data_IF_135955946720
#
_entry.id   IF_135955946720
#
_cell.length_a   1.000
_cell.length_b   1.000
_cell.length_c   1.000
_cell.angle_alpha   90.00
_cell.angle_beta   90.00
_cell.angle_gamma   90.00
#
_symmetry.space_group_name_H-M   'P 1'
#
loop_
_entity.id
_entity.type
_entity.pdbx_description
1 polymer ?
#
# COMPACT_ATOMS: atom_id res chain seq x y z
N UNK A 1 -9.58 19.15 -17.59
CA UNK A 1 -10.58 20.12 -16.14
C UNK A 1 -9.71 19.78 -15.20
N UNK A 2 -9.26 19.85 -14.49
CA UNK A 2 -8.55 19.87 -13.05
C UNK A 2 -9.58 19.55 -12.20
N UNK A 3 -9.84 18.99 -12.08
CA UNK A 3 -10.73 18.47 -10.68
C UNK A 3 -10.46 18.83 -9.12
N UNK A 4 -10.95 20.21 -9.11
CA UNK A 4 -10.42 20.88 -7.58
C UNK A 4 -10.76 19.90 -6.41
N UNK A 5 -9.90 19.37 -5.90
CA UNK A 5 -10.56 18.51 -4.96
C UNK A 5 -10.20 19.29 -3.72
N UNK A 6 -11.37 19.22 -2.75
CA UNK A 6 -11.21 19.93 -1.52
C UNK A 6 -9.69 20.09 -0.80
N UNK A 7 -9.37 20.45 -0.01
CA UNK A 7 -8.49 20.78 1.22
C UNK A 7 -8.66 19.40 1.77
N UNK A 8 -8.05 18.58 2.11
CA UNK A 8 -8.09 17.08 3.46
C UNK A 8 -7.50 17.39 4.19
N UNK A 9 -8.78 17.51 5.15
CA UNK A 9 -8.48 17.72 6.32
C UNK A 9 -8.44 16.37 7.47
N UNK A 10 -7.26 16.08 8.10
CA UNK A 10 -6.49 15.40 8.94
C UNK A 10 -7.47 15.26 10.29
N UNK A 11 -8.31 14.29 10.56
CA UNK A 11 -8.84 13.64 11.44
C UNK A 11 -8.03 13.87 13.39
N UNK A 12 -8.65 14.67 14.18
CA UNK A 12 -7.57 14.80 15.65
C UNK A 12 -7.44 13.36 15.82
N UNK A 13 -7.35 12.17 15.76
CA UNK A 13 -6.90 11.13 15.93
C UNK A 13 -5.50 10.59 15.15
N UNK A 14 -6.04 11.24 13.61
CA UNK A 14 -4.80 10.60 12.68
C UNK A 14 -3.94 11.41 13.13
N UNK A 15 -3.48 12.63 13.51
CA UNK A 15 -2.89 14.12 13.57
C UNK A 15 -2.01 13.37 14.88
N UNK A 16 -2.83 13.22 15.88
CA UNK A 16 -1.83 12.79 17.31
C UNK A 16 -1.25 11.70 17.38
N UNK A 17 -1.89 9.89 16.57
CA UNK A 17 -0.96 9.02 16.22
C UNK A 17 -0.06 9.63 15.26
N UNK A 18 -0.07 10.32 14.42
CA UNK A 18 0.67 10.69 13.83
C UNK A 18 1.95 11.02 14.39
N UNK A 19 1.67 11.43 14.95
CA UNK A 19 2.93 12.52 16.32
C UNK A 19 3.73 11.55 16.84
N UNK A 20 2.72 10.38 17.64
CA UNK A 20 3.30 9.60 18.63
C UNK A 20 4.23 8.50 17.44
N UNK A 21 3.30 8.16 16.23
CA UNK A 21 4.27 7.36 15.47
C UNK A 21 5.78 8.09 15.57
N UNK A 22 5.82 9.42 14.89
CA UNK A 22 7.07 10.01 14.73
C UNK A 22 7.99 10.15 15.99
N UNK A 23 7.78 10.21 16.92
CA UNK A 23 8.37 9.69 18.29
C UNK A 23 8.92 7.98 18.54
N UNK A 24 8.12 7.11 18.08
CA UNK A 24 8.40 6.06 17.79
C UNK A 24 9.17 5.53 17.44
N UNK A 25 8.97 6.05 15.80
CA UNK A 25 10.00 5.70 15.22
C UNK A 25 11.17 5.89 14.96
N UNK A 26 11.65 6.45 15.44
CA UNK A 26 13.31 6.46 15.76
C UNK A 26 13.86 5.79 16.83
N UNK A 27 13.04 5.60 17.60
CA UNK A 27 13.40 4.52 18.94
C UNK A 27 13.70 3.10 18.37
N UNK A 28 12.69 2.51 17.32
CA UNK A 28 12.71 1.34 16.68
C UNK A 28 13.50 1.42 15.31
N UNK A 29 14.99 2.00 15.61
CA UNK A 29 15.68 2.39 14.28
C UNK A 29 15.71 3.32 12.96
N UNK A 30 14.51 4.55 13.09
CA UNK A 30 14.05 5.10 12.41
C UNK A 30 13.57 4.81 10.94
N UNK A 31 13.61 5.94 9.98
CA UNK A 31 13.24 5.15 8.34
C UNK A 31 13.99 6.47 8.08
N UNK A 32 14.10 5.68 6.64
CA UNK A 32 14.92 6.64 5.57
C UNK A 32 13.38 6.68 4.58
N UNK A 33 13.33 8.04 3.75
CA UNK A 33 12.62 8.27 2.96
C UNK A 33 12.83 8.65 1.60
N UNK A 34 13.21 8.13 0.94
CA UNK A 34 13.84 8.26 -0.48
C UNK A 34 12.99 8.34 -2.05
N UNK A 35 12.91 9.62 -2.75
CA UNK A 35 11.62 10.03 -2.92
C UNK A 35 10.23 10.34 -3.11
N UNK A 36 10.27 11.02 -1.75
CA UNK A 36 9.33 11.60 -1.54
C UNK A 36 8.32 12.68 -2.63
N UNK A 37 9.25 13.19 -2.98
CA UNK A 37 9.38 14.21 -4.20
C UNK A 37 8.09 13.62 -5.11
N UNK A 38 7.73 12.51 -5.29
CA UNK A 38 6.84 11.63 -6.52
C UNK A 38 5.45 11.27 -5.48
N UNK A 39 5.54 11.62 -4.26
CA UNK A 39 3.94 11.93 -3.99
C UNK A 39 3.28 12.90 -4.31
N UNK A 40 2.08 13.17 -4.98
CA UNK A 40 1.54 14.16 -5.78
C UNK A 40 1.05 14.77 -4.29
N UNK A 41 1.10 16.17 -3.71
CA UNK A 41 0.77 17.22 -2.75
C UNK A 41 -0.76 17.30 -2.55
N UNK A 42 -1.73 17.13 -3.53
CA UNK A 42 -3.38 17.22 -3.82
C UNK A 42 -3.42 16.03 -4.78
N UNK A 43 -5.20 16.40 -4.58
CA UNK A 43 -5.63 15.16 -5.23
C UNK A 43 -5.84 13.45 -4.79
N UNK A 44 -6.75 12.62 -5.41
CA UNK A 44 -6.35 11.52 -4.50
C UNK A 44 -4.99 10.53 -5.58
N UNK A 45 -4.59 9.84 -4.66
CA UNK A 45 -3.54 8.57 -4.59
C UNK A 45 -3.67 7.33 -4.65
N UNK A 46 -3.03 6.51 -5.21
CA UNK A 46 -3.13 5.17 -4.50
C UNK A 46 -1.64 4.64 -4.25
N UNK A 47 -1.58 4.83 -3.05
CA UNK A 47 -0.13 4.28 -2.32
C UNK A 47 0.07 2.76 -2.22
N UNK A 48 1.13 2.41 -2.87
CA UNK A 48 1.23 0.87 -3.17
C UNK A 48 2.10 0.11 -2.84
N UNK A 49 2.37 0.03 -1.26
CA UNK A 49 3.27 -0.38 -0.73
C UNK A 49 3.76 -2.27 -0.85
N UNK A 50 4.89 -2.86 -0.44
CA UNK A 50 4.45 -4.15 -0.78
C UNK A 50 4.15 -4.23 1.03
N UNK A 51 3.43 -5.73 1.34
CA UNK A 51 3.61 -5.96 2.46
C UNK A 51 4.39 -7.33 3.21
N UNK A 52 4.95 -6.81 4.38
CA UNK A 52 5.81 -7.56 5.11
C UNK A 52 5.65 -7.57 6.56
N UNK A 53 4.97 -6.71 7.21
CA UNK A 53 4.91 -6.60 8.60
C UNK A 53 3.45 -5.59 8.93
N UNK A 54 3.27 -6.30 10.42
CA UNK A 54 2.27 -5.27 10.90
C UNK A 54 2.61 -3.80 11.25
N UNK A 55 4.26 -3.84 10.93
CA UNK A 55 4.50 -1.99 11.38
C UNK A 55 4.50 -1.55 9.91
N UNK A 56 4.36 -2.18 8.96
CA UNK A 56 3.40 -1.59 7.21
C UNK A 56 3.23 -0.10 7.49
N UNK A 57 1.57 -0.20 7.93
CA UNK A 57 0.79 1.51 7.95
C UNK A 57 1.50 2.03 9.25
N UNK A 58 1.79 1.99 10.36
CA UNK A 58 3.10 2.81 11.08
C UNK A 58 3.80 3.64 10.34
N UNK A 59 4.48 2.85 9.20
CA UNK A 59 5.62 3.29 8.75
C UNK A 59 5.33 4.02 7.10
N UNK A 60 4.34 3.27 6.69
CA UNK A 60 3.69 4.28 5.64
C UNK A 60 3.36 5.74 5.81
N UNK A 61 2.13 5.41 7.46
CA UNK A 61 2.17 6.93 7.46
C UNK A 61 2.94 7.75 7.46
N UNK A 62 4.55 7.76 7.49
CA UNK A 62 5.54 8.33 7.88
C UNK A 62 6.02 8.95 6.31
N UNK A 63 5.39 8.44 5.31
CA UNK A 63 6.07 8.93 3.75
C UNK A 63 5.35 10.14 3.35
N UNK A 64 4.08 10.39 3.50
CA UNK A 64 2.84 11.41 3.33
C UNK A 64 2.79 12.32 4.51
N UNK A 65 2.23 13.51 4.51
CA UNK A 65 1.51 14.68 5.66
C UNK A 65 0.24 14.12 5.45
N UNK A 66 -0.18 13.48 4.57
CA UNK A 66 -1.95 13.81 3.96
C UNK A 66 -2.23 12.28 4.70
N UNK A 67 -3.52 12.60 5.03
CA UNK A 67 -4.33 11.29 5.79
C UNK A 67 -4.58 10.04 4.78
N UNK A 68 -4.41 8.84 5.72
CA UNK A 68 -3.96 7.42 4.89
C UNK A 68 -4.98 6.74 5.23
N UNK A 69 -6.40 6.43 3.71
CA UNK A 69 -7.44 5.29 4.40
C UNK A 69 -6.57 3.99 3.95
N UNK A 70 -7.40 3.34 4.54
CA UNK A 70 -6.47 1.50 4.63
C UNK A 70 -7.41 0.84 4.43
N UNK A 71 -7.38 -0.01 3.75
CA UNK A 71 -8.38 -1.59 3.75
C UNK A 71 -7.52 -2.50 5.01
N UNK A 72 -8.45 -2.07 5.94
CA UNK A 72 -7.45 -3.76 7.25
C UNK A 72 -8.74 -4.84 7.09
N UNK A 73 -8.29 -5.61 7.58
CA UNK A 73 -9.18 -6.88 7.60
C UNK A 73 -10.73 -6.86 8.82
N UNK A 74 -11.51 -7.44 8.28
CA UNK A 74 -12.52 -7.42 9.18
C UNK A 74 -12.59 -7.45 10.44
N UNK A 75 -12.07 -8.76 10.75
CA UNK A 75 -12.14 -8.97 12.60
C UNK A 75 -10.70 -7.87 13.29
N UNK A 76 -10.37 -7.15 12.80
CA UNK A 76 -9.56 -5.98 13.54
C UNK A 76 -10.68 -5.09 14.15
N UNK A 77 -12.07 -4.80 13.39
CA UNK A 77 -12.68 -3.58 13.40
C UNK A 77 -13.81 -4.58 14.98
N UNK A 78 -13.90 -5.87 15.35
CA UNK A 78 -14.59 -6.29 15.89
C UNK A 78 -13.42 -6.45 17.36
N UNK A 79 -12.46 -5.74 17.61
CA UNK A 79 -11.41 -6.05 18.84
C UNK A 79 -11.87 -4.40 19.28
N UNK A 80 -12.39 -4.53 20.48
CA UNK A 80 -12.58 -3.10 21.41
C UNK A 80 -11.74 -2.31 21.30
N UNK A 81 -12.63 -1.38 21.22
CA UNK A 81 -11.21 0.04 21.21
C UNK A 81 -10.73 -0.09 19.96
N UNK A 82 -9.59 -1.45 19.82
CA UNK A 82 -8.80 -0.95 18.91
C UNK A 82 -9.78 -0.71 17.64
N UNK A 83 -10.99 -1.81 16.85
CA UNK A 83 -11.87 -1.30 15.92
C UNK A 83 -11.98 0.02 16.03
N UNK A 84 -12.46 0.69 16.72
CA UNK A 84 -12.85 2.13 16.80
C UNK A 84 -11.58 2.82 17.17
N UNK A 85 -10.85 2.80 17.06
CA UNK A 85 -9.37 3.50 17.11
C UNK A 85 -9.12 3.46 15.24
N UNK A 86 -8.73 2.33 14.59
CA UNK A 86 -8.28 1.90 13.18
C UNK A 86 -9.51 2.60 12.24
N UNK A 87 -10.50 2.86 12.70
CA UNK A 87 -11.58 3.35 11.88
C UNK A 87 -11.30 4.91 12.42
N UNK A 88 -10.85 5.50 13.15
CA UNK A 88 -10.88 6.96 13.06
C UNK A 88 -9.49 7.59 12.53
N UNK A 89 -8.32 6.05 12.33
CA UNK A 89 -7.73 6.61 11.55
C UNK A 89 -7.38 7.09 10.09
N UNK A 90 -9.11 6.19 9.77
CA UNK A 90 -9.57 6.30 8.33
C UNK A 90 -9.58 4.72 7.53
N UNK A 91 -9.15 3.95 8.44
CA UNK A 91 -9.23 2.24 8.18
C UNK A 91 -10.74 1.84 7.64
N UNK A 92 -10.89 0.69 6.93
CA UNK A 92 -12.15 0.49 6.55
C UNK A 92 -11.94 -0.86 6.51
N UNK A 93 -13.30 -1.82 6.49
CA UNK A 93 -12.76 -3.19 6.62
C UNK A 93 -12.87 -3.90 5.43
N UNK A 94 -11.97 -5.07 5.31
CA UNK A 94 -12.23 -5.56 3.93
C UNK A 94 -12.29 -7.40 4.41
N UNK A 95 -12.69 -7.94 3.95
CA UNK A 95 -12.92 -9.20 3.98
C UNK A 95 -11.68 -10.21 2.90
N UNK A 96 -11.11 -10.77 3.51
CA UNK A 96 -9.74 -11.64 2.97
C UNK A 96 -10.00 -12.47 2.35
N UNK A 97 -9.74 -12.98 1.33
CA UNK A 97 -10.00 -14.44 0.37
C UNK A 97 -11.49 -14.67 -0.54
N UNK A 98 -12.24 -13.66 -0.54
CA UNK A 98 -13.21 -13.51 -1.24
C UNK A 98 -12.94 -12.13 -2.06
N UNK A 99 -14.06 -12.08 -3.38
CA UNK A 99 -14.06 -10.62 -4.22
C UNK A 99 -15.25 -9.90 -3.40
N UNK A 100 -14.24 -9.12 -2.45
CA UNK A 100 -15.03 -8.21 -1.35
C UNK A 100 -15.46 -6.83 -2.26
N UNK A 101 -16.63 -6.97 -2.86
CA UNK A 101 -17.31 -6.09 -3.88
C UNK A 101 -17.50 -4.72 -2.95
N UNK A 102 -17.88 -4.81 -1.73
CA UNK A 102 -18.10 -3.97 -0.69
C UNK A 102 -16.96 -2.94 -0.41
N UNK A 103 -15.82 -3.46 -0.10
CA UNK A 103 -14.60 -3.08 0.17
C UNK A 103 -14.07 -2.32 -1.17
N UNK A 104 -14.39 -2.81 -2.99
CA UNK A 104 -14.07 -2.10 -3.65
C UNK A 104 -14.81 -0.89 -3.56
N UNK A 105 -15.96 -0.83 -3.98
CA UNK A 105 -16.65 0.14 -3.98
C UNK A 105 -16.33 1.31 -2.64
N UNK A 106 -16.15 1.00 -1.83
CA UNK A 106 -15.99 1.89 -0.46
C UNK A 106 -14.02 2.45 -1.08
N UNK A 107 -13.55 1.95 -1.40
CA UNK A 107 -11.74 2.36 -2.05
C UNK A 107 -11.93 3.58 -2.65
N UNK A 108 -13.51 3.14 -3.88
CA UNK A 108 -13.24 3.95 -4.95
C UNK A 108 -13.92 5.39 -4.49
N UNK A 109 -14.84 5.04 -3.72
CA UNK A 109 -15.74 6.19 -2.93
C UNK A 109 -14.67 6.94 -2.38
N UNK A 110 -13.70 6.67 -1.48
CA UNK A 110 -12.57 7.36 -0.92
C UNK A 110 -11.84 8.01 -1.77
N UNK A 111 -11.00 7.01 -2.91
CA UNK A 111 -10.22 7.91 -3.86
C UNK A 111 -11.27 8.85 -4.74
N UNK A 112 -12.60 8.80 -5.22
CA UNK A 112 -13.57 9.97 -5.70
C UNK A 112 -13.87 10.87 -4.49
N UNK A 113 -13.61 10.89 -3.29
CA UNK A 113 -13.31 11.80 -2.60
C UNK A 113 -12.43 12.88 -2.35
N UNK A 114 -11.14 12.68 -2.49
CA UNK A 114 -9.99 12.41 -3.03
C UNK A 114 -8.96 12.73 -2.32
N UNK A 115 -9.08 11.34 -1.39
CA UNK A 115 -8.84 11.10 -0.06
C UNK A 115 -7.25 10.14 -0.87
N UNK A 116 -5.97 9.97 0.10
CA UNK A 116 -5.00 8.88 -0.13
C UNK A 116 -5.20 8.14 0.47
N UNK A 117 -5.47 6.87 -0.58
CA UNK A 117 -5.68 5.13 -0.22
C UNK A 117 -4.16 4.66 0.08
N UNK A 118 -3.79 3.78 1.12
CA UNK A 118 -2.91 2.98 1.16
C UNK A 118 -3.52 1.63 0.55
N UNK A 119 -3.22 0.62 -0.21
CA UNK A 119 -3.32 -0.71 -0.57
C UNK A 119 -2.44 -1.45 -0.88
N UNK A 120 -2.29 -2.59 0.36
CA UNK A 120 -0.90 -3.31 -0.12
C UNK A 120 -1.53 -4.46 -1.17
N UNK A 121 -1.33 -4.27 -2.36
CA UNK A 121 -1.81 -5.04 -3.67
C UNK A 121 -1.94 -7.11 -3.54
N UNK A 122 -0.85 -6.63 -2.34
CA UNK A 122 -0.64 -8.52 -2.04
C UNK A 122 -2.04 -9.10 -1.40
N UNK A 123 -2.51 -7.73 -0.65
CA UNK A 123 -3.67 -8.67 0.16
C UNK A 123 -2.89 -9.18 1.43
N UNK A 124 -2.36 -9.92 1.38
CA UNK A 124 -2.07 -10.60 2.73
C UNK A 124 -0.53 -10.48 2.75
N UNK A 125 0.11 -10.40 4.07
CA UNK A 125 1.28 -10.41 4.31
C UNK A 125 2.29 -11.47 3.33
N UNK A 126 3.54 -11.21 3.00
CA UNK A 126 4.46 -11.92 2.45
C UNK A 126 5.45 -12.61 3.56
N UNK A 127 6.51 -13.08 3.30
CA UNK A 127 7.47 -13.31 3.83
C UNK A 127 8.66 -12.36 3.34
N UNK A 128 9.56 -12.60 4.50
CA UNK A 128 10.87 -11.65 3.58
C UNK A 128 12.19 -12.73 2.82
N UNK A 129 12.14 -11.53 2.10
CA UNK A 129 12.21 -11.85 0.40
C UNK A 129 11.84 -12.17 -0.60
N UNK A 130 10.13 -12.09 -0.21
CA UNK A 130 9.66 -12.42 -1.57
C UNK A 130 8.36 -11.51 -1.55
N UNK A 131 7.82 -11.02 -2.76
CA UNK A 131 6.94 -10.54 -3.37
C UNK A 131 5.77 -11.38 -4.06
N UNK A 132 4.66 -11.47 -3.18
CA UNK A 132 3.24 -12.05 -3.61
C UNK A 132 2.73 -11.21 -4.79
N UNK A 133 2.51 -11.98 -5.68
CA UNK A 133 1.03 -11.37 -6.86
C UNK A 133 0.24 -10.42 -5.88
N UNK A 134 0.06 -9.70 -7.10
CA UNK A 134 -1.13 -8.42 -6.71
C UNK A 134 -2.19 -9.36 -6.86
N UNK A 135 -3.74 -8.74 -5.51
CA UNK A 135 -4.62 -8.80 -6.04
C UNK A 135 -6.08 -8.62 -7.24
N UNK A 136 -6.54 -9.08 -8.05
CA UNK A 136 -6.98 -8.59 -8.83
C UNK A 136 -7.98 -7.40 -8.61
N UNK A 137 -8.73 -7.33 -7.13
CA UNK A 137 -9.28 -6.44 -6.57
C UNK A 137 -8.19 -4.82 -6.18
N UNK A 138 -7.03 -5.16 -6.34
CA UNK A 138 -6.17 -3.84 -6.53
C UNK A 138 -6.64 -3.25 -7.94
N UNK A 139 -6.15 -4.07 -8.82
CA UNK A 139 -6.06 -3.55 -10.19
C UNK A 139 -7.35 -2.97 -10.82
N UNK A 140 -8.40 -4.04 -10.12
CA UNK A 140 -9.67 -3.35 -10.26
C UNK A 140 -10.12 -1.87 -9.80
N UNK A 141 -9.99 -1.69 -8.65
CA UNK A 141 -9.87 0.01 -8.14
C UNK A 141 -9.47 0.98 -9.20
N UNK A 142 -7.90 0.57 -9.26
CA UNK A 142 -7.03 1.66 -10.11
C UNK A 142 -7.16 1.40 -11.35
N UNK A 143 -7.97 0.63 -12.04
CA UNK A 143 -8.07 0.70 -13.51
C UNK A 143 -10.22 1.55 -13.77
N UNK A 144 -10.82 1.01 -12.48
CA UNK A 144 -11.93 2.11 -12.35
C UNK A 144 -12.14 3.34 -11.82
N UNK A 145 -11.26 3.73 -11.26
CA UNK A 145 -10.79 5.27 -10.81
C UNK A 145 -9.97 5.72 -11.62
N UNK A 146 -8.75 5.33 -12.34
CA UNK A 146 -7.84 5.97 -13.25
C UNK A 146 -6.89 6.72 -12.57
N UNK A 147 -7.28 6.87 -11.03
CA UNK A 147 -6.03 7.55 -10.30
C UNK A 147 -4.87 6.90 -10.00
N UNK A 148 -3.54 7.95 -9.91
CA UNK A 148 -2.32 7.38 -10.41
C UNK A 148 -2.00 6.27 -8.71
N UNK A 149 -0.90 5.46 -9.22
CA UNK A 149 -0.60 4.16 -8.28
C UNK A 149 0.81 5.24 -7.93
N UNK A 150 0.82 4.94 -6.82
CA UNK A 150 2.93 5.44 -6.22
C UNK A 150 2.71 3.89 -5.73
N UNK A 151 3.63 3.40 -6.42
CA UNK A 151 4.31 2.09 -5.64
C UNK A 151 5.51 2.53 -4.74
N UNK A 152 5.52 1.79 -3.58
CA UNK A 152 6.69 2.04 -2.70
C UNK A 152 7.47 0.50 -2.10
N UNK A 153 8.58 0.62 -2.35
CA UNK A 153 9.40 -0.57 -1.51
C UNK A 153 9.17 0.02 -0.11
N UNK A 154 8.76 -0.69 0.81
CA UNK A 154 8.91 -0.79 2.56
C UNK A 154 10.04 -2.38 2.77
N UNK A 155 11.24 -1.92 3.04
CA UNK A 155 12.49 -2.35 3.27
C UNK A 155 12.90 -2.20 5.09
N UNK A 156 12.56 -3.70 5.84
CA UNK A 156 13.39 -3.32 7.54
C UNK A 156 12.06 -3.49 8.19
N UNK A 157 10.99 -3.24 7.86
CA UNK A 157 9.77 -3.33 8.81
C UNK A 157 9.71 -4.86 9.30
N UNK A 158 9.82 -6.12 8.51
CA UNK A 158 9.81 -7.23 8.93
C UNK A 158 11.04 -7.76 9.94
N UNK A 159 12.56 -6.79 9.88
CA UNK A 159 12.91 -6.86 10.62
C UNK A 159 12.71 -6.35 12.21
N UNK A 160 12.27 -5.01 11.92
CA UNK A 160 11.33 -4.06 13.62
C UNK A 160 10.23 -5.33 14.18
N UNK A 161 9.18 -6.30 13.37
CA UNK A 161 8.85 -6.91 13.89
C UNK A 161 7.93 -7.79 12.72
N UNK A 162 9.16 -9.23 13.52
CA UNK A 162 9.03 -9.99 12.77
C UNK A 162 7.18 -11.01 12.41
N UNK A 163 7.05 -11.62 11.22
CA UNK A 163 5.82 -12.13 11.18
C UNK A 163 4.92 -12.86 12.79
N UNK A 164 6.21 -13.60 12.90
CA UNK A 164 6.04 -14.59 14.08
C UNK A 164 6.99 -14.00 15.42
N UNK A 165 7.55 -12.67 15.61
CA UNK A 165 8.31 -12.20 16.42
C UNK A 165 8.12 -11.42 17.60
N UNK A 166 9.00 -10.81 18.36
CA UNK A 166 8.93 -9.59 19.19
C UNK A 166 9.37 -7.98 18.48
N UNK A 167 8.90 -7.19 18.50
CA UNK A 167 9.59 -5.68 18.57
C UNK A 167 10.90 -6.20 18.40
N UNK A 168 11.63 -5.04 17.68
CA UNK A 168 13.07 -5.04 17.76
C UNK A 168 13.74 -3.51 16.84
N UNK A 169 14.73 -3.39 16.88
CA UNK A 169 15.37 -2.63 16.67
C UNK A 169 15.85 -2.50 15.12
N UNK A 170 15.35 -2.54 14.41
CA UNK A 170 15.90 -1.75 12.88
C UNK A 170 15.62 -1.01 12.26
N UNK A 171 16.05 -0.39 11.22
CA UNK A 171 16.31 0.66 10.42
C UNK A 171 15.24 0.52 9.33
N UNK A 172 14.55 1.34 8.72
CA UNK A 172 13.59 1.07 7.45
C UNK A 172 13.84 2.28 6.83
N UNK A 173 13.84 1.16 5.11
CA UNK A 173 13.88 2.48 4.35
C UNK A 173 12.71 2.06 3.30
N UNK A 174 11.76 3.19 2.89
CA UNK A 174 10.99 3.56 2.28
C UNK A 174 11.47 4.18 0.85
N UNK A 175 11.08 3.27 -0.34
CA UNK A 175 11.52 3.84 -1.10
C UNK A 175 10.38 4.16 -2.23
N UNK A 176 10.41 5.48 -2.81
CA UNK A 176 9.36 6.17 -3.62
C UNK A 176 9.21 6.01 -5.15
N UNK A 177 8.32 5.41 -5.92
CA UNK A 177 8.11 4.97 -7.08
C UNK A 177 7.70 6.55 -8.05
N UNK A 178 7.95 6.42 -9.06
CA UNK A 178 6.80 7.48 -10.18
C UNK A 178 5.88 7.01 -10.05
N UNK A 179 4.50 7.86 -10.16
CA UNK A 179 3.41 7.43 -10.21
C UNK A 179 2.71 7.26 -11.41
N UNK A 180 2.38 6.20 -11.88
CA UNK A 180 1.63 5.95 -12.83
C UNK A 180 0.03 5.60 -12.71
N UNK A 181 -0.72 6.06 -14.02
CA UNK A 181 -2.05 5.10 -13.94
C UNK A 181 -2.27 4.05 -14.48
N UNK A 182 -3.42 3.19 -14.76
CA UNK A 182 -3.89 2.07 -15.15
C UNK A 182 -3.78 2.07 -16.38
N UNK A 183 -4.03 3.63 -17.43
CA UNK A 183 -3.76 3.01 -18.51
C UNK A 183 -2.45 3.38 -19.44
N UNK A 184 -1.46 3.93 -18.57
CA UNK A 184 -0.41 4.09 -19.05
C UNK A 184 0.45 3.06 -18.35
N UNK A 185 0.10 2.20 -17.27
CA UNK A 185 0.64 0.89 -17.10
C UNK A 185 0.49 -0.29 -18.48
N UNK A 186 -0.91 -0.42 -18.80
CA UNK A 186 -1.63 -0.95 -20.03
C UNK A 186 -0.34 -0.49 -21.51
N UNK A 187 0.00 0.39 -21.64
CA UNK A 187 0.62 1.27 -22.84
C UNK A 187 1.52 0.60 -22.70
N UNK A 188 2.57 0.79 -21.39
CA UNK A 188 4.11 0.57 -21.17
C UNK A 188 4.18 -1.12 -21.74
N UNK A 189 3.01 -1.68 -20.93
CA UNK A 189 3.38 -3.43 -20.86
C UNK A 189 1.85 -4.22 -21.72
N UNK A 190 2.07 -4.41 -23.14
CA UNK A 190 0.88 -4.68 -24.16
C UNK A 190 1.72 -5.88 -23.92
N UNK A 191 0.28 -7.01 -23.45
CA UNK A 191 0.16 -8.49 -23.54
C UNK A 191 -1.18 -8.49 -24.05
N UNK A 192 -1.15 -9.06 -25.37
CA UNK A 192 -2.86 -9.44 -25.63
C UNK A 192 -3.35 -11.03 -25.06
N UNK A 193 -1.84 -11.44 -24.13
CA UNK A 193 -2.19 -12.83 -23.60
C UNK A 193 -3.03 -12.54 -22.35
N UNK A 194 -2.77 -11.80 -21.68
CA UNK A 194 -3.32 -11.09 -20.47
C UNK A 194 -4.35 -10.13 -20.76
N UNK A 195 -5.91 -10.40 -19.49
CA UNK A 195 -6.48 -9.22 -19.56
C UNK A 195 -5.96 -8.03 -18.53
N UNK A 196 -6.78 -6.94 -18.89
CA UNK A 196 -5.87 -5.79 -18.08
C UNK A 196 -5.76 -5.94 -16.65
N UNK A 197 -6.82 -6.58 -16.19
CA UNK A 197 -6.37 -6.45 -14.18
C UNK A 197 -4.64 -6.78 -14.08
N UNK A 198 -4.37 -8.44 -14.78
CA UNK A 198 -3.41 -8.95 -14.53
C UNK A 198 -2.17 -8.12 -15.53
N UNK A 199 -1.90 -7.02 -16.27
CA UNK A 199 -1.50 -6.24 -16.71
C UNK A 199 -0.65 -5.34 -15.54
N UNK A 200 -2.02 -4.83 -15.10
CA UNK A 200 -1.52 -3.58 -14.20
C UNK A 200 -1.38 -4.34 -12.67
N UNK A 201 -1.59 -5.56 -12.59
CA UNK A 201 -1.28 -5.97 -11.51
C UNK A 201 0.63 -6.54 -11.19
N UNK A 202 0.74 -7.24 -12.32
CA UNK A 202 2.27 -7.42 -12.13
C UNK A 202 3.23 -6.31 -12.83
N UNK A 203 2.50 -5.10 -13.52
CA UNK A 203 3.35 -3.38 -13.55
C UNK A 203 3.36 -3.14 -12.28
N UNK A 204 2.42 -3.05 -11.34
CA UNK A 204 2.77 -2.76 -10.09
C UNK A 204 3.98 -3.15 -9.29
N UNK A 205 3.91 -4.83 -9.19
CA UNK A 205 4.41 -6.04 -8.61
C UNK A 205 6.01 -5.26 -8.59
N UNK A 206 6.34 -5.29 -10.62
CA UNK A 206 7.34 -4.82 -11.16
C UNK A 206 7.70 -3.55 -10.32
N UNK A 207 7.05 -3.10 -10.98
CA UNK A 207 7.16 -1.58 -10.20
C UNK A 207 7.91 -1.00 -8.64
N UNK A 208 7.40 -2.11 -7.54
CA UNK A 208 8.02 -2.27 -6.20
C UNK A 208 9.38 -3.05 -5.99
N UNK A 209 9.53 -3.94 -7.12
CA UNK A 209 10.64 -4.70 -7.28
C UNK A 209 11.39 -4.19 -7.61
N UNK A 210 11.49 -3.21 -8.58
CA UNK A 210 12.68 -2.50 -8.95
C UNK A 210 13.22 -1.49 -8.25
N UNK A 211 12.57 -1.28 -7.41
CA UNK A 211 12.51 -0.28 -6.18
C UNK A 211 13.26 -0.71 -4.58
N UNK A 212 13.14 -2.20 -5.00
CA UNK A 212 14.09 -2.97 -4.10
C UNK A 212 15.57 -2.99 -4.04
N UNK A 213 16.47 -3.17 -2.44
CA UNK A 213 17.59 -2.95 -3.04
C UNK A 213 18.34 -4.18 -2.51
N UNK A 214 17.70 -4.80 -2.08
CA UNK A 214 17.82 -6.39 -1.41
C UNK A 214 17.21 -7.73 -2.69
N UNK A 215 18.03 -8.71 -2.90
CA UNK A 215 17.40 -9.97 -4.09
C UNK A 215 15.56 -9.80 -3.13
N UNK A 216 15.29 -9.75 -4.68
CA UNK A 216 13.60 -10.04 -4.39
C UNK A 216 13.00 -11.65 -5.67
N UNK A 217 12.48 -12.45 -4.68
CA UNK A 217 11.76 -13.37 -5.85
C UNK A 217 10.16 -12.65 -6.11
N UNK A 218 9.99 -12.56 -7.03
CA UNK A 218 8.42 -12.97 -7.69
C UNK A 218 7.76 -14.33 -7.79
N UNK A 219 7.11 -14.50 -6.65
CA UNK A 219 6.26 -15.59 -6.76
C UNK A 219 5.75 -16.28 -8.03
N UNK A 220 5.55 -15.52 -8.96
CA UNK A 220 4.91 -15.70 -10.42
C UNK A 220 6.36 -16.35 -11.01
N UNK A 221 7.70 -15.96 -11.02
CA UNK A 221 9.04 -16.06 -11.65
C UNK A 221 8.83 -17.51 -11.11
N UNK A 222 8.59 -18.18 -9.62
CA UNK A 222 9.00 -19.31 -9.17
C UNK A 222 8.03 -20.51 -9.75
N UNK A 223 7.03 -20.23 -10.30
CA UNK A 223 5.60 -21.03 -11.05
C UNK A 223 6.07 -21.14 -12.29
N UNK A 224 7.12 -20.56 -13.06
CA UNK A 224 7.20 -20.56 -14.48
C UNK A 224 8.44 -21.76 -14.69
N UNK A 225 9.28 -21.30 -13.58
CA UNK A 225 10.32 -22.31 -13.57
C UNK A 225 10.43 -23.72 -12.92
N UNK A 226 9.36 -23.98 -12.93
CA UNK A 226 8.81 -25.73 -11.97
C UNK A 226 8.17 -26.58 -13.31
N UNK A 227 8.44 -26.41 -14.67
CA UNK A 227 7.79 -26.94 -15.34
C UNK A 227 8.53 -27.47 -16.77
N UNK A 228 9.94 -27.51 -16.28
CA UNK A 228 11.18 -28.03 -17.19
C UNK A 228 11.42 -29.73 -16.61
#
# INVERSE_FOLDING_TARGET
>A
MSEEYPPETQTRTYAITRVLVRLFVPLLGGITVIGAENIPKTGPIILAPNHRSYMDPPYLSMVTKRQLHLMAKDSLFRVPVFGAYIKAMGAFPVKRGAADRGAIKQAIAELKAGHVMGIFPEGTRAASGTLLPAEKGFALVAKQTGIPIVPIALEGTDKVLPMHGRLHRAHVTATIGKPMTASEMLAAYPDPSKDALTIISEATMRAIAELMTGPVTLLEDVLVGSSE
#
